data_IF_892810215177
#
_entry.id   IF_892810215177
#
_cell.length_a   1.000
_cell.length_b   1.000
_cell.length_c   1.000
_cell.angle_alpha   90.00
_cell.angle_beta   90.00
_cell.angle_gamma   90.00
#
_symmetry.space_group_name_H-M   'P 1'
#
loop_
_entity.id
_entity.type
_entity.pdbx_description
1 polymer ?
#
# COMPACT_ATOMS: atom_id res chain seq x y z
N UNK A 1 -61.80 -30.25 -60.39
CA UNK A 1 -60.54 -30.57 -60.49
C UNK A 1 -59.88 -30.37 -59.37
N UNK A 2 -58.67 -31.07 -58.99
CA UNK A 2 -58.10 -30.96 -57.87
C UNK A 2 -57.30 -29.49 -57.73
N UNK A 3 -57.61 -29.04 -56.41
CA UNK A 3 -55.53 -28.79 -55.50
C UNK A 3 -56.07 -28.34 -54.54
N UNK A 4 -55.71 -29.01 -53.14
CA UNK A 4 -55.62 -28.56 -51.56
C UNK A 4 -53.71 -28.14 -51.84
N UNK A 5 -54.02 -26.88 -51.33
CA UNK A 5 -52.58 -26.71 -50.67
C UNK A 5 -52.26 -26.30 -49.36
N UNK A 6 -51.32 -27.14 -48.79
CA UNK A 6 -50.81 -27.01 -47.45
C UNK A 6 -50.63 -25.80 -46.49
N UNK A 7 -50.90 -25.71 -45.44
CA UNK A 7 -49.91 -25.15 -43.96
C UNK A 7 -48.63 -25.27 -44.49
N UNK A 8 -47.65 -24.58 -43.42
CA UNK A 8 -48.29 -23.46 -42.53
C UNK A 8 -46.27 -22.79 -42.41
N UNK A 9 -46.03 -21.40 -41.44
CA UNK A 9 -44.87 -21.72 -40.65
C UNK A 9 -45.09 -19.84 -40.07
N UNK A 10 -44.71 -20.46 -38.77
CA UNK A 10 -44.63 -19.12 -37.58
C UNK A 10 -43.25 -18.44 -38.24
N UNK A 11 -43.02 -17.69 -37.87
CA UNK A 11 -42.29 -17.06 -37.77
C UNK A 11 -41.71 -16.46 -36.52
N UNK A 12 -41.02 -17.18 -35.49
CA UNK A 12 -39.79 -16.99 -34.28
C UNK A 12 -39.29 -16.37 -34.63
N UNK A 13 -39.40 -14.50 -34.54
CA UNK A 13 -38.12 -13.64 -33.69
C UNK A 13 -37.33 -14.05 -32.88
N UNK A 14 -36.31 -14.91 -32.93
CA UNK A 14 -35.41 -14.60 -32.44
C UNK A 14 -35.07 -13.70 -31.41
N UNK A 15 -35.17 -12.96 -30.46
CA UNK A 15 -34.46 -11.87 -29.83
C UNK A 15 -32.82 -12.39 -29.84
N UNK A 16 -32.13 -12.14 -29.99
CA UNK A 16 -30.38 -12.14 -30.28
C UNK A 16 -29.87 -11.20 -28.96
N UNK A 17 -30.20 -11.69 -27.41
CA UNK A 17 -29.34 -10.84 -26.68
C UNK A 17 -27.54 -10.93 -26.81
N UNK A 18 -27.29 -10.49 -27.27
CA UNK A 18 -25.66 -9.67 -27.77
C UNK A 18 -24.68 -9.38 -25.95
N UNK A 19 -24.67 -10.48 -25.52
CA UNK A 19 -23.85 -10.06 -24.49
C UNK A 19 -22.55 -9.20 -24.78
N UNK A 20 -22.59 -8.05 -24.43
CA UNK A 20 -21.53 -7.04 -24.60
C UNK A 20 -20.49 -7.66 -23.56
N UNK A 21 -19.58 -8.06 -24.21
CA UNK A 21 -17.90 -8.49 -23.33
C UNK A 21 -17.40 -7.36 -22.79
N UNK A 22 -17.30 -6.90 -21.42
CA UNK A 22 -16.22 -5.87 -21.37
C UNK A 22 -15.28 -6.19 -21.64
N UNK A 23 -14.31 -6.05 -22.26
CA UNK A 23 -12.73 -6.30 -21.82
C UNK A 23 -12.22 -5.72 -21.01
N UNK A 24 -12.54 -6.29 -19.88
CA UNK A 24 -11.52 -5.15 -19.22
C UNK A 24 -9.99 -5.74 -19.78
N UNK A 25 -8.91 -4.45 -19.71
CA UNK A 25 -7.40 -4.39 -20.20
C UNK A 25 -6.66 -4.88 -19.19
N UNK A 26 -6.51 -6.14 -18.95
CA UNK A 26 -5.75 -6.63 -17.99
C UNK A 26 -4.43 -6.33 -18.50
N UNK A 27 -3.99 -5.44 -17.94
CA UNK A 27 -2.55 -5.03 -18.02
C UNK A 27 -1.49 -5.47 -16.76
N UNK A 28 -1.36 -6.19 -16.19
CA UNK A 28 -1.09 -6.43 -15.24
C UNK A 28 -1.00 -8.31 -15.29
N UNK A 29 0.24 -8.63 -15.25
CA UNK A 29 0.86 -10.28 -15.39
C UNK A 29 1.84 -10.32 -14.06
N UNK A 30 1.61 -11.82 -13.52
CA UNK A 30 2.05 -12.52 -12.58
C UNK A 30 3.60 -12.72 -13.08
N UNK A 31 4.26 -13.14 -12.36
CA UNK A 31 5.56 -14.17 -12.38
C UNK A 31 5.70 -14.74 -13.45
N UNK A 32 5.11 -15.07 -14.20
CA UNK A 32 4.70 -16.20 -15.38
C UNK A 32 4.26 -16.15 -16.71
N UNK A 33 3.81 -14.28 -16.22
CA UNK A 33 3.15 -13.59 -17.80
C UNK A 33 2.01 -14.10 -17.74
N UNK A 34 0.88 -14.89 -16.61
CA UNK A 34 -0.51 -15.24 -16.87
C UNK A 34 -0.88 -13.33 -16.53
N UNK A 35 -2.08 -13.57 -16.85
CA UNK A 35 -3.41 -12.22 -16.57
C UNK A 35 -3.23 -12.22 -15.31
N UNK A 36 -3.47 -10.48 -14.45
CA UNK A 36 -3.44 -10.90 -13.14
C UNK A 36 -4.67 -10.26 -12.68
N UNK A 37 -5.61 -10.35 -12.26
CA UNK A 37 -6.72 -9.32 -11.66
C UNK A 37 -6.36 -8.03 -10.86
N UNK A 38 -7.53 -7.32 -10.90
CA UNK A 38 -7.53 -6.60 -10.27
C UNK A 38 -7.65 -6.66 -9.04
N UNK A 39 -7.02 -5.81 -8.01
CA UNK A 39 -7.35 -5.91 -6.14
C UNK A 39 -7.34 -4.27 -5.84
N UNK A 40 -7.46 -4.07 -4.73
CA UNK A 40 -7.29 -2.73 -4.06
C UNK A 40 -6.10 -2.08 -3.80
N UNK A 41 -4.84 -3.04 -3.77
CA UNK A 41 -3.80 -1.90 -4.31
C UNK A 41 -2.96 -2.51 -5.61
N UNK A 42 -3.92 -3.14 -7.06
CA UNK A 42 -3.21 -2.57 -7.75
C UNK A 42 -4.29 -3.19 -8.77
N UNK A 43 -4.32 -2.00 -9.34
CA UNK A 43 -5.34 -1.82 -11.17
C UNK A 43 -5.17 -1.27 -11.94
N UNK A 44 -6.16 -1.02 -12.87
CA UNK A 44 -6.22 -0.60 -13.98
C UNK A 44 -7.28 -0.11 -14.46
N UNK A 45 -7.05 0.94 -15.57
CA UNK A 45 -8.73 1.64 -16.06
C UNK A 45 -7.64 2.22 -17.69
N UNK A 46 -8.68 1.96 -18.22
CA UNK A 46 -8.52 2.44 -19.66
C UNK A 46 -6.54 2.43 -20.16
N UNK A 47 -6.26 1.54 -19.87
CA UNK A 47 -4.98 1.11 -20.65
C UNK A 47 -3.69 1.63 -19.17
N UNK A 48 -4.19 2.62 -18.35
CA UNK A 48 -3.34 2.85 -17.37
C UNK A 48 -3.07 2.07 -16.06
N UNK A 49 -2.01 1.78 -15.42
CA UNK A 49 -1.85 0.62 -14.24
C UNK A 49 -1.16 1.36 -13.17
N UNK A 50 -1.56 1.26 -12.16
CA UNK A 50 -1.29 1.75 -10.39
C UNK A 50 -1.16 0.08 -9.78
N UNK A 51 -0.26 -0.10 -9.21
CA UNK A 51 0.23 -0.85 -8.05
C UNK A 51 1.20 0.05 -6.71
N UNK A 52 0.55 -0.45 -5.60
CA UNK A 52 1.09 -0.10 -3.86
C UNK A 52 1.52 -0.77 -3.48
N UNK A 53 2.67 -1.35 -3.13
CA UNK A 53 3.47 -1.59 -2.18
C UNK A 53 4.07 -1.25 -0.65
N UNK A 54 3.76 -2.48 0.03
CA UNK A 54 4.49 -2.05 1.66
C UNK A 54 5.47 -2.92 1.81
N UNK A 55 6.72 -3.09 1.92
CA UNK A 55 8.45 -3.57 1.75
C UNK A 55 8.77 -3.23 3.09
N UNK A 56 9.31 -4.22 3.74
CA UNK A 56 10.22 -4.07 5.19
C UNK A 56 11.83 -4.07 4.22
N UNK A 57 12.02 -4.27 2.99
CA UNK A 57 13.48 -4.51 2.19
C UNK A 57 13.80 -3.26 2.31
N UNK A 58 14.31 -3.06 3.13
CA UNK A 58 15.60 -1.93 2.95
C UNK A 58 16.38 -1.26 2.04
N UNK A 59 16.91 -2.30 1.04
CA UNK A 59 17.76 -2.70 0.04
C UNK A 59 16.58 -2.40 -1.23
N UNK A 60 15.65 -1.90 -1.19
CA UNK A 60 14.55 -1.94 -2.30
C UNK A 60 14.57 -1.24 -3.74
N UNK A 61 15.92 0.16 -3.32
CA UNK A 61 16.28 0.96 -4.29
C UNK A 61 17.45 0.12 -5.12
N UNK A 62 18.04 -0.68 -4.22
CA UNK A 62 19.33 -1.43 -5.51
C UNK A 62 18.88 -2.80 -6.00
N UNK A 63 17.80 -3.30 -5.57
CA UNK A 63 16.88 -5.05 -6.12
C UNK A 63 16.30 -3.89 -7.40
N UNK A 64 15.58 -2.31 -7.35
CA UNK A 64 14.59 -1.67 -8.79
C UNK A 64 16.13 -1.27 -9.77
N UNK A 65 17.57 -0.64 -9.23
CA UNK A 65 18.30 -0.45 -10.26
C UNK A 65 18.90 -1.57 -10.73
N UNK A 66 18.74 -2.42 -11.04
CA UNK A 66 19.39 -3.44 -11.58
C UNK A 66 19.00 -3.49 -12.64
N UNK A 67 19.61 -4.26 -13.46
CA UNK A 67 19.36 -4.40 -15.16
C UNK A 67 17.95 -4.78 -15.66
N UNK A 68 17.78 -4.17 -16.61
CA UNK A 68 16.38 -4.35 -16.96
C UNK A 68 15.84 -6.06 -17.55
N UNK A 69 16.77 -6.91 -17.35
CA UNK A 69 16.81 -8.57 -18.00
C UNK A 69 16.26 -9.30 -16.03
N UNK A 70 16.81 -8.21 -15.38
CA UNK A 70 16.40 -8.92 -13.56
C UNK A 70 15.43 -8.16 -13.05
N UNK A 71 14.40 -9.47 -13.22
CA UNK A 71 12.71 -8.95 -11.92
C UNK A 71 13.34 -8.68 -10.71
N UNK A 72 12.92 -7.51 -10.39
CA UNK A 72 13.00 -7.31 -8.91
C UNK A 72 12.32 -8.05 -8.13
N UNK A 73 12.60 -8.47 -7.06
CA UNK A 73 11.27 -8.90 -6.07
C UNK A 73 11.21 -7.96 -4.49
N UNK A 74 10.45 -7.88 -4.08
CA UNK A 74 10.10 -7.31 -3.08
C UNK A 74 9.30 -8.38 -1.96
N UNK A 75 9.96 -8.27 -0.71
CA UNK A 75 9.25 -9.24 -0.35
C UNK A 75 7.44 -8.05 0.54
N UNK A 76 6.62 -8.34 0.69
CA UNK A 76 5.17 -7.70 1.20
C UNK A 76 5.55 -7.73 2.72
N UNK A 77 5.39 -6.84 3.50
CA UNK A 77 4.94 -6.54 5.30
C UNK A 77 3.51 -5.98 5.45
N UNK A 78 2.50 -6.99 5.75
CA UNK A 78 1.46 -6.46 6.47
C UNK A 78 1.69 -5.76 8.14
N UNK A 79 2.66 -5.97 8.30
CA UNK A 79 3.06 -5.69 9.67
C UNK A 79 4.62 -4.62 10.04
N UNK A 80 4.57 -4.01 10.96
CA UNK A 80 5.97 -3.61 11.35
C UNK A 80 6.48 -3.33 12.36
N UNK A 81 7.21 -3.81 13.65
CA UNK A 81 7.40 -3.41 14.55
C UNK A 81 7.67 -2.47 14.74
N UNK A 82 7.90 -1.46 16.45
CA UNK A 82 8.00 0.07 16.45
C UNK A 82 9.70 0.00 16.62
N UNK A 83 9.72 1.19 16.14
CA UNK A 83 11.42 1.63 15.18
C UNK A 83 12.15 0.31 14.19
N UNK A 84 11.40 -0.27 13.79
CA UNK A 84 11.45 -1.13 12.59
C UNK A 84 10.69 0.07 11.03
N UNK A 85 11.65 -0.18 10.41
CA UNK A 85 11.24 0.75 9.13
C UNK A 85 10.03 -0.19 7.85
N UNK A 86 9.12 0.40 7.43
CA UNK A 86 8.58 0.33 5.74
C UNK A 86 8.84 1.11 5.23
N UNK A 87 8.54 0.54 3.59
CA UNK A 87 8.85 1.87 2.52
C UNK A 87 7.16 1.17 1.85
N UNK A 88 7.02 2.32 1.08
CA UNK A 88 6.04 3.00 0.41
C UNK A 88 6.04 3.14 -0.70
N UNK A 89 5.63 1.90 -1.57
CA UNK A 89 6.16 2.16 -3.03
C UNK A 89 5.01 2.21 -4.10
N UNK A 90 4.94 3.00 -4.28
CA UNK A 90 3.58 3.53 -5.86
C UNK A 90 4.41 3.62 -7.02
N UNK A 91 4.20 2.25 -7.86
CA UNK A 91 4.40 2.43 -8.93
C UNK A 91 3.00 2.47 -10.14
N UNK A 92 3.69 2.70 -11.77
CA UNK A 92 2.80 2.97 -12.41
C UNK A 92 3.40 2.16 -13.94
N UNK A 93 2.13 1.83 -14.74
CA UNK A 93 2.32 1.36 -16.10
C UNK A 93 1.45 1.84 -17.22
N UNK A 94 2.22 2.06 -18.79
CA UNK A 94 1.44 3.09 -19.53
C UNK A 94 0.63 4.26 -19.31
N UNK A 95 1.14 5.44 -18.88
CA UNK A 95 1.12 6.79 -18.76
C UNK A 95 1.02 7.14 -20.34
N UNK A 96 -0.05 7.99 -20.37
CA UNK A 96 -0.55 8.74 -21.66
C UNK A 96 0.56 9.63 -21.92
N UNK A 97 0.87 9.16 -22.84
CA UNK A 97 2.30 11.05 -23.23
C UNK A 97 1.29 11.79 -23.93
N UNK A 98 2.00 13.29 -24.16
CA UNK A 98 1.49 14.29 -25.13
C UNK A 98 3.00 13.97 -26.64
N UNK A 99 2.04 15.07 -27.28
CA UNK A 99 2.92 15.23 -28.17
C UNK A 99 4.40 14.93 -28.84
N UNK A 100 4.92 15.63 -27.29
CA UNK A 100 6.52 15.65 -27.20
C UNK A 100 7.28 14.08 -26.81
N UNK A 101 6.26 13.35 -26.48
CA UNK A 101 6.62 11.88 -25.72
C UNK A 101 6.59 12.11 -24.52
N UNK A 102 6.10 12.93 -23.64
CA UNK A 102 6.19 13.57 -21.95
C UNK A 102 4.97 13.05 -21.79
N UNK A 103 4.95 12.19 -20.46
CA UNK A 103 4.20 11.37 -19.85
C UNK A 103 3.94 12.98 -18.42
N UNK A 104 2.46 12.96 -17.70
CA UNK A 104 2.35 13.92 -16.78
C UNK A 104 1.64 13.00 -15.36
N UNK A 105 1.83 12.36 -14.31
CA UNK A 105 1.58 11.95 -13.54
C UNK A 105 1.55 11.94 -12.00
N UNK A 106 0.17 12.34 -11.66
CA UNK A 106 0.55 13.25 -10.48
C UNK A 106 -0.43 12.34 -9.18
N UNK A 107 -0.09 12.11 -8.10
CA UNK A 107 -0.58 11.73 -7.07
C UNK A 107 -1.75 12.07 -5.66
N UNK A 108 -2.44 11.74 -5.16
CA UNK A 108 -2.93 12.27 -3.97
C UNK A 108 -2.21 11.01 -3.26
N UNK A 109 -1.83 11.38 -1.70
CA UNK A 109 -1.20 10.54 -0.83
C UNK A 109 -1.72 10.54 0.29
N UNK A 110 -2.27 9.49 0.94
CA UNK A 110 -3.10 9.91 2.51
C UNK A 110 -2.83 8.31 3.43
N UNK A 111 -2.00 8.71 4.21
CA UNK A 111 -1.63 8.29 5.20
C UNK A 111 -2.52 8.17 6.90
N UNK A 112 -3.37 7.55 6.62
CA UNK A 112 -4.14 7.51 7.76
C UNK A 112 -3.49 6.70 9.48
N UNK A 113 -3.68 7.38 10.32
CA UNK A 113 -3.16 6.68 11.67
C UNK A 113 -4.66 5.84 11.80
N UNK A 114 -4.12 4.70 12.95
CA UNK A 114 -5.59 3.88 13.67
C UNK A 114 -6.76 4.76 14.49
N UNK A 115 -6.42 6.18 14.39
CA UNK A 115 -7.26 6.76 15.41
C UNK A 115 -7.65 7.81 14.01
N UNK A 116 -7.84 7.53 12.98
CA UNK A 116 -8.71 8.16 12.00
C UNK A 116 -7.82 9.68 11.27
N UNK A 117 -7.20 9.70 12.01
CA UNK A 117 -5.70 11.58 12.10
C UNK A 117 -5.34 10.95 10.42
N UNK A 118 -4.87 12.14 10.08
CA UNK A 118 -3.77 11.51 8.62
C UNK A 118 -2.38 12.66 9.23
N UNK A 119 -1.36 11.12 8.82
CA UNK A 119 0.07 11.21 9.04
C UNK A 119 0.97 12.12 8.05
N UNK A 120 0.25 11.69 6.79
CA UNK A 120 0.75 12.14 5.59
C UNK A 120 -0.40 12.76 4.78
N UNK A 121 -0.39 13.68 4.34
CA UNK A 121 -1.77 14.15 3.56
C UNK A 121 -0.78 15.10 2.27
N UNK A 122 -0.90 14.56 0.91
CA UNK A 122 -0.40 15.37 0.08
C UNK A 122 -1.45 15.22 -1.33
N UNK A 123 -2.05 16.57 -1.33
CA UNK A 123 -2.25 16.56 -2.77
C UNK A 123 -1.92 17.05 -4.14
N UNK A 124 -1.77 16.33 -5.27
CA UNK A 124 -1.16 16.57 -6.48
C UNK A 124 0.35 16.50 -6.57
N UNK A 125 0.81 15.76 -5.76
CA UNK A 125 2.47 15.40 -5.70
C UNK A 125 3.15 14.96 -6.80
N UNK A 126 3.73 15.59 -7.52
CA UNK A 126 4.35 14.80 -8.62
C UNK A 126 4.84 13.27 -8.62
N UNK A 127 4.36 12.46 -9.35
CA UNK A 127 4.70 11.22 -9.55
C UNK A 127 5.51 10.70 -10.48
N UNK A 128 5.06 11.20 -11.46
CA UNK A 128 5.88 11.32 -12.59
C UNK A 128 6.19 12.61 -13.39
N UNK A 129 6.83 12.99 -14.43
CA UNK A 129 6.70 13.97 -15.07
C UNK A 129 7.91 14.65 -16.12
N UNK A 130 7.93 13.99 -17.20
CA UNK A 130 8.68 14.00 -18.11
C UNK A 130 8.74 13.45 -18.96
N UNK A 131 10.46 13.02 -20.17
CA UNK A 131 10.27 12.10 -21.18
C UNK A 131 10.23 10.74 -20.78
N UNK A 132 9.43 9.94 -21.72
CA UNK A 132 8.66 8.57 -21.26
C UNK A 132 10.35 8.05 -22.23
N UNK A 133 10.70 7.12 -21.62
CA UNK A 133 11.84 6.25 -21.86
C UNK A 133 11.28 4.73 -21.97
N UNK A 134 11.90 4.03 -22.88
CA UNK A 134 11.56 2.74 -22.95
C UNK A 134 10.06 2.29 -23.50
N UNK A 135 9.65 1.07 -23.69
CA UNK A 135 8.04 0.72 -23.83
C UNK A 135 7.23 1.42 -22.82
N UNK A 136 6.32 2.11 -23.17
CA UNK A 136 4.97 2.71 -22.15
C UNK A 136 4.31 1.53 -21.33
N UNK A 137 4.29 0.39 -21.39
CA UNK A 137 3.82 -0.67 -20.71
C UNK A 137 5.03 -1.55 -19.47
N UNK A 138 6.52 -0.46 -19.54
CA UNK A 138 7.03 -0.91 -18.27
C UNK A 138 6.60 -0.47 -17.43
N UNK A 139 6.75 -1.27 -15.94
CA UNK A 139 6.69 -0.61 -14.83
C UNK A 139 7.36 -0.05 -14.30
N UNK A 140 6.47 1.48 -13.73
CA UNK A 140 7.94 2.25 -13.62
C UNK A 140 7.90 2.83 -12.01
N UNK A 141 8.88 3.29 -11.18
CA UNK A 141 8.60 3.66 -9.88
C UNK A 141 8.10 5.26 -9.87
N UNK A 142 6.84 5.86 -9.22
CA UNK A 142 6.67 6.85 -8.87
C UNK A 142 7.41 7.53 -7.36
N UNK A 143 7.76 9.11 -7.59
CA UNK A 143 7.85 9.64 -6.74
C UNK A 143 6.46 10.30 -6.12
N UNK A 144 6.52 10.53 -4.90
CA UNK A 144 7.23 10.53 -3.95
C UNK A 144 7.63 8.87 -3.20
N UNK A 145 8.77 8.47 -2.28
CA UNK A 145 8.64 7.42 -1.61
C UNK A 145 8.50 7.55 -0.14
N UNK A 146 7.71 6.79 0.07
CA UNK A 146 7.37 7.16 1.58
C UNK A 146 7.93 5.74 2.13
N UNK A 147 8.78 6.45 3.43
CA UNK A 147 9.32 5.46 4.74
C UNK A 147 8.47 5.83 5.74
N UNK A 148 7.87 4.77 6.52
CA UNK A 148 7.02 4.94 7.81
C UNK A 148 8.48 4.43 8.71
N UNK A 149 8.81 4.87 9.49
CA UNK A 149 9.00 4.17 10.89
C UNK A 149 8.43 4.49 12.57
N UNK A 150 7.91 3.67 12.78
CA UNK A 150 6.96 3.31 14.09
C UNK A 150 7.79 4.03 15.35
N UNK A 151 7.29 5.56 15.89
CA UNK A 151 7.99 6.15 16.64
C UNK A 151 7.01 6.25 18.05
N UNK A 152 8.16 6.32 18.89
CA UNK A 152 7.40 5.84 20.39
C UNK A 152 5.67 6.11 21.02
N UNK A 153 5.33 7.69 20.69
CA UNK A 153 4.13 8.11 20.64
C UNK A 153 3.54 7.88 19.15
N UNK A 154 3.91 6.98 18.22
CA UNK A 154 2.72 6.34 17.20
C UNK A 154 1.86 5.49 17.66
N UNK A 155 0.35 5.60 17.52
CA UNK A 155 -0.56 4.34 17.95
C UNK A 155 -0.42 3.57 16.72
N UNK A 156 -0.33 2.40 18.01
CA UNK A 156 -0.41 0.69 17.65
C UNK A 156 -1.72 0.42 16.59
N UNK A 157 -1.83 -0.55 15.84
CA UNK A 157 -2.30 -0.34 15.65
C UNK A 157 -2.70 -0.55 14.01
N UNK A 158 -4.18 -0.78 13.10
CA UNK A 158 -4.07 -0.71 11.93
C UNK A 158 -3.70 0.87 10.86
N UNK A 159 -2.79 1.17 10.05
CA UNK A 159 -2.59 2.30 9.57
C UNK A 159 -2.74 2.03 8.37
N UNK A 160 -3.56 2.86 7.50
CA UNK A 160 -3.94 3.23 6.29
C UNK A 160 -3.18 3.86 5.37
N UNK A 161 -2.73 3.44 3.91
CA UNK A 161 -2.04 3.95 2.96
C UNK A 161 -3.23 3.97 1.87
N UNK A 162 -3.90 5.17 1.17
CA UNK A 162 -4.37 5.79 0.09
C UNK A 162 -3.64 6.18 -0.95
N UNK A 163 -3.12 5.79 -2.13
CA UNK A 163 -3.11 6.53 -3.30
C UNK A 163 -4.30 7.02 -4.35
N UNK A 164 -4.39 8.10 -4.97
CA UNK A 164 -5.30 8.56 -6.17
C UNK A 164 -4.07 8.70 -7.20
N UNK A 165 -3.72 7.79 -8.14
CA UNK A 165 -3.08 8.22 -8.83
C UNK A 165 -3.44 8.72 -10.58
N UNK A 166 -2.72 9.63 -10.55
CA UNK A 166 -3.50 9.97 -11.91
C UNK A 166 -2.64 10.40 -13.03
N UNK A 167 -3.47 10.14 -14.07
CA UNK A 167 -2.68 10.34 -15.30
C UNK A 167 -3.64 11.63 -15.93
N UNK A 168 -2.84 12.30 -15.98
CA UNK A 168 -2.91 14.01 -16.63
C UNK A 168 -3.35 14.04 -17.90
N UNK A 169 -2.34 13.14 -18.39
CA UNK A 169 -3.04 13.45 -20.40
C UNK A 169 -4.01 12.85 -20.60
N UNK A 170 -4.37 11.21 -19.71
CA UNK A 170 -5.47 10.64 -19.80
C UNK A 170 -6.88 11.22 -19.55
N UNK A 171 -6.91 11.81 -18.34
CA UNK A 171 -7.39 11.99 -17.15
C UNK A 171 -8.22 10.88 -16.63
N UNK A 172 -7.55 10.25 -16.41
CA UNK A 172 -7.96 9.06 -15.73
C UNK A 172 -6.99 9.12 -14.21
N UNK A 173 -7.97 8.62 -12.86
CA UNK A 173 -7.56 8.29 -11.99
C UNK A 173 -7.60 6.78 -11.26
N UNK A 174 -6.75 6.26 -10.95
CA UNK A 174 -6.59 4.80 -10.09
C UNK A 174 -6.74 4.97 -8.59
N UNK A 175 -7.71 4.52 -8.15
CA UNK A 175 -7.67 4.72 -6.45
C UNK A 175 -7.16 3.39 -5.88
N UNK A 176 -6.08 3.42 -4.86
CA UNK A 176 -5.08 2.50 -4.29
C UNK A 176 -5.17 2.52 -3.32
N UNK A 177 -5.09 1.31 -2.36
CA UNK A 177 -5.12 1.16 -1.13
C UNK A 177 -4.79 -0.08 -0.27
N UNK A 178 -4.00 0.15 0.32
CA UNK A 178 -3.35 -0.66 1.59
C UNK A 178 -3.41 -0.53 3.03
N UNK A 179 -2.82 -1.42 3.66
CA UNK A 179 -2.74 -1.72 5.44
C UNK A 179 -1.42 -2.16 5.57
N UNK A 180 -1.07 -1.90 6.54
CA UNK A 180 0.26 -1.96 7.79
C UNK A 180 -0.36 -2.36 9.25
N UNK A 181 0.08 -3.04 10.29
CA UNK A 181 -0.06 -3.01 11.39
C UNK A 181 1.37 -2.44 12.14
N UNK A 182 1.19 -0.72 12.64
CA UNK A 182 2.24 -0.96 13.38
C UNK A 182 1.68 -1.72 15.00
N UNK A 183 3.02 -2.68 15.59
CA UNK A 183 2.69 -3.80 16.52
C UNK A 183 3.42 -2.38 17.56
N UNK A 184 3.12 -2.93 19.32
CA UNK A 184 3.24 -2.57 20.03
C UNK A 184 5.22 -3.00 20.19
N UNK A 185 6.37 -2.99 20.44
CA UNK A 185 7.22 -3.23 20.71
C UNK A 185 6.50 -4.19 22.03
N UNK A 186 7.05 -5.46 21.99
CA UNK A 186 6.77 -6.39 23.37
C UNK A 186 7.48 -6.18 24.05
N UNK A 187 6.80 -5.68 25.19
CA UNK A 187 7.67 -4.64 26.69
C UNK A 187 8.41 -5.80 26.78
N UNK A 188 10.09 -5.87 26.73
CA UNK A 188 10.96 -6.50 27.34
C UNK A 188 10.88 -6.76 28.63
N UNK A 189 10.06 -7.51 29.13
CA UNK A 189 9.52 -8.33 30.16
C UNK A 189 10.34 -7.75 31.87
N UNK A 190 9.93 -6.58 32.08
CA UNK A 190 10.42 -6.16 33.19
C UNK A 190 10.07 -7.01 34.70
N UNK A 191 11.22 -7.94 34.25
CA UNK A 191 11.20 -8.70 35.40
C UNK A 191 12.75 -8.88 36.27
N UNK A 192 13.20 -7.88 36.16
CA UNK A 192 14.25 -7.94 36.58
C UNK A 192 14.11 -5.97 37.75
N UNK A 193 14.21 -6.36 38.88
CA UNK A 193 13.96 -5.74 40.10
C UNK A 193 12.81 -5.17 40.50
N UNK A 194 12.06 -6.37 40.85
CA UNK A 194 11.03 -5.90 41.99
C UNK A 194 11.53 -7.73 43.42
N UNK A 195 12.57 -7.55 43.12
CA UNK A 195 12.91 -8.49 43.97
C UNK A 195 13.90 -8.12 45.47
N UNK A 196 13.80 -6.88 45.90
CA UNK A 196 14.17 -6.22 46.20
C UNK A 196 13.32 -5.77 47.52
N UNK A 197 12.11 -6.00 47.51
CA UNK A 197 10.77 -5.11 48.56
C UNK A 197 9.97 -6.79 49.07
N UNK A 198 9.83 -7.57 49.11
CA UNK A 198 9.34 -8.81 49.75
C UNK A 198 10.50 -9.34 50.25
N UNK A 199 11.13 -8.80 51.44
CA UNK A 199 11.60 -10.19 52.52
C UNK A 199 10.35 -9.34 53.98
N UNK A 200 9.45 -10.55 54.40
CA UNK A 200 8.40 -9.83 55.50
C UNK A 200 8.80 -9.33 56.65
N UNK A 201 7.52 -8.48 57.13
CA UNK A 201 6.90 -8.32 58.28
C UNK A 201 6.91 -9.47 59.95
N UNK A 202 7.06 -9.22 61.00
CA UNK A 202 6.41 -7.86 61.36
C UNK A 202 7.20 -7.18 62.46
N UNK A 203 6.45 -6.11 63.22
CA UNK A 203 6.48 -5.56 64.72
C UNK A 203 7.72 -6.05 65.53
N UNK A 204 8.54 -5.00 66.60
CA UNK A 204 8.65 -5.28 67.93
C UNK A 204 8.64 -3.77 68.07
N UNK A 205 8.39 -3.10 69.43
CA UNK A 205 8.38 -1.89 69.96
C UNK A 205 9.51 -1.79 70.86
N UNK A 206 10.63 -0.88 70.58
CA UNK A 206 11.49 -0.16 71.66
C UNK A 206 12.15 0.87 71.23
N UNK A 207 11.77 2.07 72.04
CA UNK A 207 12.55 3.07 72.82
C UNK A 207 13.21 3.91 71.53
N UNK A 208 13.20 5.44 71.67
CA UNK A 208 13.66 6.70 71.95
C UNK A 208 15.64 5.83 71.35
N UNK A 209 16.12 6.54 70.49
CA UNK A 209 17.48 7.67 70.42
C UNK A 209 16.87 9.02 69.47
N UNK A 210 17.51 9.84 69.66
CA UNK A 210 17.71 11.44 69.21
C UNK A 210 19.35 11.11 68.55
N UNK A 211 19.35 11.27 67.00
CA UNK A 211 20.79 12.29 67.10
C UNK A 211 20.60 12.99 65.64
N UNK A 212 21.55 14.01 65.46
CA UNK A 212 21.01 14.79 64.61
C UNK A 212 21.65 14.49 63.30
N UNK A 213 21.37 16.02 62.18
CA UNK A 213 22.10 16.60 60.93
C UNK A 213 23.66 16.37 61.28
N UNK A 214 24.32 16.69 59.75
CA UNK A 214 23.91 17.41 58.47
C UNK A 214 24.37 17.01 57.27
N UNK A 215 23.87 17.75 56.19
CA UNK A 215 24.12 18.17 54.89
C UNK A 215 25.35 18.27 54.43
N UNK A 216 26.34 17.86 53.05
CA UNK A 216 27.30 18.23 52.75
C UNK A 216 27.52 17.21 51.25
N UNK A 217 28.22 17.41 50.66
CA UNK A 217 27.97 18.45 49.48
C UNK A 217 27.21 17.95 48.03
#
# INVERSE_FOLDING_TARGET
MRRIIQLPFSAYAFLALTAITFAQDIIWRDAKGNPAPDTEFRTSKDGFGGWLLVTPDTDWQKKWETSPEIIPHFNGSDTVERGKQLFILTFFSNPKTDSNGTADVTCDIDVTRPNGTSSVHQVDAICFRGKLEGDASNVRFSAPILSFTGEPNDPAGKWTVRVILKDNQRQVALSLSTSFTLQQTAAKSRNESLLAFCICRPCINSQLALFAKPRMR
#
